data_IF_642839558670
#
_entry.id   IF_642839558670
#
_cell.length_a   1.000
_cell.length_b   1.000
_cell.length_c   1.000
_cell.angle_alpha   90.00
_cell.angle_beta   90.00
_cell.angle_gamma   90.00
#
_symmetry.space_group_name_H-M   'P 1'
#
loop_
_entity.id
_entity.type
_entity.pdbx_description
1 polymer ?
#
# COMPACT_ATOMS: atom_id res chain seq x y z
N UNK A 1 -0.96 13.36 -6.10
CA UNK A 1 -1.52 12.72 -4.76
C UNK A 1 -1.37 11.10 -4.57
N UNK A 2 -0.44 10.99 -2.91
CA UNK A 2 -0.16 9.48 -2.88
C UNK A 2 -1.09 8.73 -1.71
N UNK A 3 -1.71 8.11 -1.75
CA UNK A 3 -2.31 7.03 -1.20
C UNK A 3 -1.59 6.09 -0.52
N UNK A 4 -1.13 5.88 0.68
CA UNK A 4 -0.34 4.60 0.88
C UNK A 4 -1.71 3.55 1.87
N UNK A 5 -1.69 2.37 1.73
CA UNK A 5 -2.61 1.56 1.99
C UNK A 5 -1.82 -0.26 2.00
N UNK A 6 -2.18 -0.47 3.65
CA UNK A 6 -1.49 -1.55 3.80
C UNK A 6 -1.91 -2.71 3.42
N UNK A 7 -1.43 -3.75 3.60
CA UNK A 7 -1.48 -5.60 3.01
C UNK A 7 -2.97 -5.87 3.23
N UNK A 8 -4.35 -5.21 4.16
CA UNK A 8 -5.37 -4.99 4.44
C UNK A 8 -6.26 -4.32 3.32
N UNK A 9 -5.78 -3.61 2.76
CA UNK A 9 -6.12 -2.74 1.77
C UNK A 9 -7.05 -1.43 2.50
N UNK A 10 -6.29 -0.92 4.32
CA UNK A 10 -6.57 -0.01 4.53
C UNK A 10 -5.85 0.81 4.44
N UNK A 11 -6.11 2.53 4.17
CA UNK A 11 -6.12 3.57 3.65
C UNK A 11 -5.13 3.80 4.81
N UNK A 12 -3.79 4.14 5.43
CA UNK A 12 -2.99 4.25 6.20
C UNK A 12 -2.57 6.07 6.73
N UNK A 13 -2.02 6.37 4.86
CA UNK A 13 -1.21 7.96 4.91
C UNK A 13 -1.99 8.31 3.60
N UNK A 14 -2.24 10.13 3.46
CA UNK A 14 -2.30 10.62 2.39
C UNK A 14 -1.05 11.40 2.16
N UNK A 15 -1.11 11.77 0.77
CA UNK A 15 0.01 12.96 1.05
C UNK A 15 0.11 13.46 -0.53
N UNK A 16 0.45 14.55 -1.25
CA UNK A 16 1.09 14.84 -2.07
C UNK A 16 2.43 14.28 -2.70
N UNK A 17 2.89 14.09 -1.53
CA UNK A 17 5.00 14.15 -1.86
C UNK A 17 4.80 12.68 -2.03
N UNK A 18 5.31 11.51 -3.16
CA UNK A 18 5.52 10.54 -2.89
C UNK A 18 6.34 9.25 -1.21
N UNK A 19 7.63 10.70 -1.31
CA UNK A 19 8.69 10.48 -0.32
C UNK A 19 8.49 10.26 1.09
N UNK A 20 7.20 11.10 1.45
CA UNK A 20 6.21 11.61 2.37
C UNK A 20 5.62 10.45 2.99
N UNK A 21 4.90 9.66 1.62
CA UNK A 21 4.17 8.57 2.27
C UNK A 21 5.04 7.41 2.20
N UNK A 22 6.50 6.90 1.77
CA UNK A 22 7.12 6.28 1.87
C UNK A 22 7.96 6.13 3.07
N UNK A 23 8.18 7.48 3.72
CA UNK A 23 8.84 7.91 5.18
C UNK A 23 7.87 7.56 6.29
N UNK A 24 6.80 7.47 6.16
CA UNK A 24 5.99 6.90 6.80
C UNK A 24 5.52 5.63 6.66
N UNK A 25 5.65 5.25 5.72
CA UNK A 25 6.11 3.18 5.51
C UNK A 25 7.16 2.79 6.31
N UNK A 26 8.31 3.71 6.71
CA UNK A 26 9.54 3.26 6.91
C UNK A 26 9.46 3.46 8.45
N UNK A 27 8.95 4.51 8.93
CA UNK A 27 8.71 5.00 10.39
C UNK A 27 7.91 4.01 11.12
N UNK A 28 6.84 2.87 10.70
CA UNK A 28 6.18 2.37 10.92
C UNK A 28 6.53 0.65 11.04
N UNK A 29 7.99 0.51 9.80
CA UNK A 29 8.28 -0.72 9.61
C UNK A 29 7.54 -1.24 8.93
N UNK A 30 6.26 -0.53 7.65
CA UNK A 30 5.74 -1.23 6.84
C UNK A 30 6.82 -2.29 5.75
N UNK A 31 7.16 -3.44 5.93
CA UNK A 31 7.94 -3.60 4.92
C UNK A 31 7.57 -3.57 3.46
N UNK A 32 8.15 -3.79 2.87
CA UNK A 32 7.93 -3.11 1.35
C UNK A 32 7.05 -4.08 0.97
N UNK A 33 6.69 -5.38 1.52
CA UNK A 33 5.70 -6.14 1.14
C UNK A 33 4.46 -6.05 1.54
N UNK A 34 4.41 -4.94 2.46
CA UNK A 34 3.24 -4.89 3.59
C UNK A 34 2.58 -3.79 3.39
N UNK A 35 3.03 -2.80 2.29
CA UNK A 35 1.71 -1.89 1.80
C UNK A 35 2.14 -1.59 0.03
N UNK A 36 0.94 -0.98 -0.04
CA UNK A 36 0.70 -0.37 -1.31
C UNK A 36 0.62 1.02 -1.57
N UNK A 37 1.53 1.68 -2.83
CA UNK A 37 1.56 3.49 -3.02
C UNK A 37 0.50 3.15 -4.15
N UNK A 38 -0.48 4.29 -4.21
CA UNK A 38 -1.56 4.57 -4.89
C UNK A 38 -1.40 5.78 -5.61
N UNK A 39 -1.08 6.39 -7.19
CA UNK A 39 -0.59 7.52 -7.32
C UNK A 39 -2.64 8.13 -7.75
N UNK A 40 -2.75 9.43 -7.74
CA UNK A 40 -4.18 9.42 -7.77
C UNK A 40 -4.09 10.94 -8.77
N UNK A 41 -3.04 11.07 -9.25
CA UNK A 41 -2.88 12.45 -10.12
C UNK A 41 -3.01 12.22 -11.30
N UNK A 42 -2.64 11.02 -11.82
CA UNK A 42 -2.65 9.88 -12.93
C UNK A 42 -3.80 9.60 -13.12
N UNK A 43 -5.16 9.63 -13.80
CA UNK A 43 -6.18 8.81 -13.55
C UNK A 43 -6.05 7.58 -14.47
N UNK A 44 -4.89 6.95 -14.31
CA UNK A 44 -4.59 5.74 -14.72
C UNK A 44 -4.02 4.49 -14.02
N UNK A 45 -4.90 4.09 -13.33
CA UNK A 45 -4.46 2.30 -12.73
C UNK A 45 -2.62 1.88 -13.55
N UNK A 46 -2.36 2.55 -12.22
CA UNK A 46 -0.56 1.73 -12.86
C UNK A 46 -0.21 1.61 -10.88
N UNK A 47 -1.18 0.63 -10.26
CA UNK A 47 -0.78 -0.25 -9.56
C UNK A 47 0.32 -1.08 -9.32
N UNK A 48 1.19 -0.85 -9.04
CA UNK A 48 2.78 -1.25 -9.92
C UNK A 48 3.02 -2.05 -8.20
N UNK A 49 1.47 -3.28 -8.21
CA UNK A 49 1.67 -4.16 -7.39
C UNK A 49 2.72 -5.16 -7.68
N UNK A 50 4.05 -5.00 -6.86
CA UNK A 50 4.90 -6.07 -6.85
C UNK A 50 4.72 -7.33 -5.95
N UNK A 51 3.02 -6.96 -5.30
CA UNK A 51 2.85 -8.39 -4.69
C UNK A 51 2.15 -9.14 -5.39
N UNK A 52 2.70 -10.67 -5.33
CA UNK A 52 2.48 -12.08 -5.44
C UNK A 52 0.96 -11.88 -4.72
N UNK A 53 0.46 -11.51 -4.50
CA UNK A 53 -0.83 -11.44 -3.76
C UNK A 53 -1.17 -12.76 -3.92
N UNK A 54 -1.10 -13.59 -3.68
CA UNK A 54 -1.31 -14.97 -3.01
C UNK A 54 -2.84 -14.95 -2.72
N UNK A 55 -4.26 -14.64 -2.91
CA UNK A 55 -5.55 -14.18 -2.35
C UNK A 55 -5.84 -15.85 -1.61
N UNK A 56 -4.82 -16.70 -1.24
CA UNK A 56 -4.95 -17.40 -0.46
C UNK A 56 -4.77 -16.97 1.42
N UNK A 57 -5.71 -16.27 1.61
CA UNK A 57 -5.87 -15.95 2.92
C UNK A 57 -6.47 -16.79 3.68
N UNK A 58 -5.77 -18.10 4.05
CA UNK A 58 -6.96 -19.02 4.42
C UNK A 58 -8.22 -18.75 5.52
N UNK A 59 -9.85 -19.02 5.04
CA UNK A 59 -10.40 -19.28 5.61
C UNK A 59 -9.20 -20.38 6.97
N UNK A 60 -9.65 -20.27 8.38
CA UNK A 60 -9.01 -21.12 9.26
C UNK A 60 -9.18 -20.09 10.14
N UNK A 61 -9.78 -20.03 11.67
CA UNK A 61 -10.30 -21.43 12.70
C UNK A 61 -11.05 -20.53 13.70
N UNK A 62 -12.25 -21.64 13.95
CA UNK A 62 -12.58 -21.81 14.90
C UNK A 62 -13.38 -21.42 15.83
#
# INVERSE_FOLDING_TARGET
>A
MYGLYDKEGILRFIDSDKDACIAYAELFELGSTNYCLIDFANGTNKVEVNTNLDQSLGVHNN
#
